data_IF_539549503362
#
_entry.id   IF_539549503362
#
_cell.length_a   1.000
_cell.length_b   1.000
_cell.length_c   1.000
_cell.angle_alpha   90.00
_cell.angle_beta   90.00
_cell.angle_gamma   90.00
#
_symmetry.space_group_name_H-M   'P 1'
#
loop_
_entity.id
_entity.type
_entity.pdbx_description
1 polymer ?
#
# COMPACT_ATOMS: atom_id res chain seq x y z
N UNK A 1 -9.38 -12.75 3.61
CA UNK A 1 -7.94 -13.76 3.07
C UNK A 1 -7.40 -13.64 1.80
N UNK A 2 -7.26 -14.39 0.56
CA UNK A 2 -6.65 -14.02 -0.39
C UNK A 2 -7.29 -13.27 -1.58
N UNK A 3 -8.52 -12.76 -1.19
CA UNK A 3 -8.82 -11.78 -1.78
C UNK A 3 -8.43 -10.18 -1.74
N UNK A 4 -7.80 -10.21 -0.47
CA UNK A 4 -7.05 -8.94 0.00
C UNK A 4 -5.86 -8.41 -1.17
N UNK A 5 -5.46 -9.85 -1.55
CA UNK A 5 -4.02 -9.63 -2.76
C UNK A 5 -5.24 -8.93 -3.96
N UNK A 6 -6.63 -8.83 -4.30
CA UNK A 6 -7.30 -8.41 -5.55
C UNK A 6 -7.65 -6.63 -5.59
N UNK A 7 -6.39 -6.05 -6.25
CA UNK A 7 -6.43 -4.77 -5.33
C UNK A 7 -7.76 -3.85 -5.73
N UNK A 8 -8.68 -4.02 -6.63
CA UNK A 8 -10.30 -3.68 -6.73
C UNK A 8 -11.12 -5.21 -7.15
N UNK A 9 -10.84 -5.68 -5.81
CA UNK A 9 -12.26 -6.66 -5.60
C UNK A 9 -13.87 -5.99 -5.52
N UNK A 10 -14.79 -6.62 -5.83
CA UNK A 10 -15.63 -6.41 -5.24
C UNK A 10 -16.66 -5.74 -6.59
N UNK A 11 -16.10 -5.83 -7.56
CA UNK A 11 -16.69 -5.38 -8.72
C UNK A 11 -17.76 -6.62 -9.00
N UNK A 12 -18.56 -6.54 -10.35
CA UNK A 12 -19.74 -7.45 -10.94
C UNK A 12 -19.27 -8.88 -10.65
N UNK A 13 -17.68 -9.05 -11.58
CA UNK A 13 -17.41 -10.64 -11.41
C UNK A 13 -16.21 -11.06 -10.27
N UNK A 14 -16.60 -10.09 -9.36
CA UNK A 14 -16.33 -10.78 -7.73
C UNK A 14 -16.99 -9.97 -7.00
N UNK A 15 -18.39 -9.94 -6.47
CA UNK A 15 -19.32 -9.02 -6.28
C UNK A 15 -19.33 -9.46 -4.50
N UNK A 16 -18.41 -9.30 -4.03
CA UNK A 16 -18.00 -9.26 -2.76
C UNK A 16 -19.19 -10.81 -1.62
N UNK A 17 -19.17 -11.74 -2.61
CA UNK A 17 -19.62 -12.64 -1.79
C UNK A 17 -19.59 -13.87 -1.31
N UNK A 18 -17.68 -14.08 -0.66
CA UNK A 18 -16.96 -14.49 -0.53
C UNK A 18 -17.10 -14.70 1.30
N UNK A 19 -17.39 -15.79 1.67
CA UNK A 19 -17.65 -16.11 3.23
C UNK A 19 -16.23 -15.46 4.19
N UNK A 20 -15.87 -14.81 4.90
CA UNK A 20 -15.32 -14.54 5.81
C UNK A 20 -15.08 -15.58 6.99
N UNK A 21 -13.58 -16.26 6.82
CA UNK A 21 -13.31 -17.67 7.29
C UNK A 21 -12.49 -17.22 8.59
N UNK A 22 -13.08 -17.53 9.83
CA UNK A 22 -11.70 -17.50 10.92
C UNK A 22 -10.31 -17.11 11.07
N UNK A 23 -9.57 -16.63 10.72
CA UNK A 23 -7.80 -15.90 10.77
C UNK A 23 -7.65 -15.30 9.37
N UNK A 24 -8.85 -15.13 8.84
CA UNK A 24 -8.57 -14.56 7.80
C UNK A 24 -8.09 -12.93 7.81
N UNK A 25 -7.21 -12.42 7.08
CA UNK A 25 -7.75 -11.30 7.23
C UNK A 25 -8.37 -10.24 6.16
N UNK A 26 -9.16 -8.93 6.36
CA UNK A 26 -10.23 -8.15 5.81
C UNK A 26 -9.16 -7.04 5.47
N UNK A 27 -9.27 -6.87 4.13
CA UNK A 27 -9.14 -5.19 3.53
C UNK A 27 -10.36 -5.07 3.14
N UNK A 28 -10.54 -3.72 4.24
CA UNK A 28 -11.99 -2.90 3.59
C UNK A 28 -11.26 -1.74 2.73
N UNK A 29 -11.27 -1.36 1.67
CA UNK A 29 -11.41 -0.06 1.44
C UNK A 29 -12.64 0.11 0.35
N UNK A 30 -13.21 1.44 1.09
CA UNK A 30 -14.62 1.71 1.35
C UNK A 30 -14.38 3.21 1.50
N UNK A 31 -14.61 4.17 0.44
CA UNK A 31 -15.06 6.01 0.47
C UNK A 31 -17.13 6.15 0.48
N UNK A 32 -16.90 7.18 1.13
CA UNK A 32 -18.35 8.06 1.19
C UNK A 32 -17.86 9.45 0.15
N UNK A 33 -18.79 9.39 -0.32
CA UNK A 33 -19.65 10.67 -1.26
C UNK A 33 -20.14 11.85 -0.62
N UNK A 34 -20.05 13.09 -0.18
CA UNK A 34 -20.71 14.10 0.79
C UNK A 34 -20.78 15.31 -0.41
N UNK A 35 -21.89 15.51 -0.83
CA UNK A 35 -21.34 17.14 -1.99
C UNK A 35 -21.06 17.10 -2.71
N UNK A 36 -20.69 15.48 -3.66
CA UNK A 36 -20.15 15.24 -4.74
C UNK A 36 -18.60 15.66 -3.89
N UNK A 37 -18.23 15.52 -3.34
CA UNK A 37 -16.51 15.41 -2.77
C UNK A 37 -16.49 13.92 -1.84
N UNK A 38 -15.46 13.16 -2.77
CA UNK A 38 -15.62 11.73 -2.61
C UNK A 38 -14.04 12.38 -1.10
N UNK A 39 -14.45 10.72 -0.32
CA UNK A 39 -13.07 10.27 0.48
C UNK A 39 -12.95 8.78 0.13
N UNK A 40 -11.51 8.56 0.50
CA UNK A 40 -10.93 7.08 -0.37
C UNK A 40 -9.98 6.30 1.29
N UNK A 41 -10.71 5.84 2.21
CA UNK A 41 -10.39 5.13 3.14
C UNK A 41 -9.74 3.23 3.11
N UNK A 42 -8.83 2.71 3.32
CA UNK A 42 -8.34 1.32 3.17
C UNK A 42 -8.44 0.88 4.90
N UNK A 43 -8.51 0.39 5.33
CA UNK A 43 -8.74 -0.42 6.69
C UNK A 43 -7.78 -2.16 6.57
N UNK A 44 -7.07 -2.66 7.02
CA UNK A 44 -6.71 -3.79 7.22
C UNK A 44 -6.88 -4.72 8.69
N UNK A 45 -7.87 -5.61 8.74
CA UNK A 45 -7.83 -6.12 10.41
C UNK A 45 -8.37 -7.67 10.19
N UNK A 46 -7.74 -7.93 11.33
CA UNK A 46 -8.34 -9.68 10.97
C UNK A 46 -9.55 -10.08 11.17
N UNK A 47 -9.98 -11.12 10.75
CA UNK A 47 -11.22 -11.10 11.06
C UNK A 47 -11.70 -11.83 12.52
N UNK A 48 -10.62 -12.56 12.75
CA UNK A 48 -10.50 -13.20 14.64
C UNK A 48 -10.24 -11.93 15.12
N UNK A 49 -10.61 -11.03 15.06
CA UNK A 49 -10.41 -9.88 16.01
C UNK A 49 -8.77 -9.64 16.69
N UNK A 50 -7.73 -10.85 16.24
CA UNK A 50 -6.36 -10.57 16.77
C UNK A 50 -5.32 -10.70 16.18
N UNK A 51 -4.36 -10.12 15.39
CA UNK A 51 -3.51 -10.65 14.49
C UNK A 51 -2.65 -11.75 14.74
N UNK A 52 -2.45 -12.60 14.14
CA UNK A 52 -1.41 -13.47 14.08
C UNK A 52 -0.09 -13.40 13.94
N UNK A 53 1.13 -14.10 14.51
CA UNK A 53 2.74 -12.77 13.98
C UNK A 53 3.07 -13.03 12.55
N UNK A 54 2.13 -13.48 11.79
CA UNK A 54 2.71 -13.15 9.98
C UNK A 54 1.88 -12.11 9.84
N UNK A 55 0.55 -11.76 10.15
CA UNK A 55 -0.14 -11.04 9.62
C UNK A 55 0.32 -9.66 10.82
N UNK A 56 0.72 -9.63 11.89
CA UNK A 56 1.48 -8.52 12.72
C UNK A 56 2.67 -7.92 11.90
N UNK A 57 3.35 -8.98 11.04
CA UNK A 57 4.65 -8.26 10.65
C UNK A 57 4.26 -7.82 9.16
N UNK A 58 3.38 -8.18 8.50
CA UNK A 58 3.28 -7.55 7.55
C UNK A 58 2.41 -6.04 7.49
N UNK A 59 1.76 -6.10 8.38
CA UNK A 59 0.79 -5.23 8.63
C UNK A 59 1.44 -4.14 9.47
N UNK A 60 2.80 -3.91 10.21
CA UNK A 60 3.52 -3.11 10.88
C UNK A 60 4.58 -2.48 9.61
N UNK A 61 4.98 -3.43 8.71
CA UNK A 61 5.66 -2.91 7.94
C UNK A 61 4.85 -1.91 6.63
N UNK A 62 3.59 -2.36 5.88
CA UNK A 62 3.05 -1.74 5.62
C UNK A 62 2.54 -0.16 6.68
N UNK A 63 1.65 -0.28 8.08
CA UNK A 63 1.88 1.02 8.61
C UNK A 63 3.37 1.92 8.89
N UNK A 64 4.49 1.77 8.85
CA UNK A 64 5.73 1.99 8.85
C UNK A 64 5.97 2.79 7.78
N UNK A 65 5.69 2.22 6.35
CA UNK A 65 5.67 2.80 5.33
C UNK A 65 4.64 4.05 4.91
N UNK A 66 3.02 3.89 5.94
CA UNK A 66 2.30 5.07 5.59
C UNK A 66 3.01 5.99 6.74
N UNK A 67 3.43 5.81 7.43
CA UNK A 67 3.98 6.79 8.71
C UNK A 67 5.08 7.36 8.56
N UNK A 68 6.02 6.69 7.55
CA UNK A 68 7.23 7.91 6.75
C UNK A 68 6.79 8.09 5.70
N UNK A 69 6.12 7.66 4.98
CA UNK A 69 5.69 8.63 3.89
C UNK A 69 5.04 10.07 4.23
N UNK A 70 3.83 9.91 5.07
CA UNK A 70 3.22 11.06 5.71
C UNK A 70 4.17 11.97 6.59
N UNK A 71 4.87 11.11 7.55
CA UNK A 71 5.69 12.24 7.85
C UNK A 71 6.88 13.01 7.30
N UNK A 72 7.00 12.59 6.02
CA UNK A 72 7.81 13.25 4.77
C UNK A 72 7.19 14.21 3.87
N UNK A 73 5.58 13.86 3.50
CA UNK A 73 4.93 14.59 2.65
C UNK A 73 4.89 16.19 2.86
N UNK A 74 5.32 16.74 2.58
CA UNK A 74 5.11 18.52 2.42
C UNK A 74 5.15 18.96 0.81
N UNK A 75 4.73 20.67 1.33
CA UNK A 75 5.56 21.20 -0.10
C UNK A 75 6.82 21.39 -0.26
N UNK A 76 7.14 21.41 -1.66
CA UNK A 76 8.43 20.55 -2.91
C UNK A 76 8.99 19.51 -2.36
N UNK A 77 8.15 18.33 -2.08
CA UNK A 77 8.26 16.62 -2.53
C UNK A 77 7.77 16.49 -3.61
N UNK A 78 8.59 15.74 -4.37
CA UNK A 78 7.96 14.74 -5.58
C UNK A 78 7.73 13.36 -4.95
N UNK A 79 6.06 12.65 -5.80
CA UNK A 79 5.25 11.97 -5.26
C UNK A 79 6.10 10.66 -5.46
N UNK A 80 6.77 11.17 -6.86
CA UNK A 80 7.24 9.83 -6.83
C UNK A 80 8.94 9.17 -5.95
N UNK A 81 9.16 10.35 -5.22
CA UNK A 81 10.33 9.89 -4.30
C UNK A 81 9.50 9.24 -2.94
N UNK A 82 8.17 9.86 -2.93
CA UNK A 82 7.65 9.29 -1.59
C UNK A 82 7.06 7.56 -2.02
N UNK A 83 6.64 7.18 -3.73
CA UNK A 83 6.44 5.71 -3.84
C UNK A 83 8.25 4.85 -3.77
N UNK A 84 9.00 5.45 -3.96
CA UNK A 84 10.48 4.92 -3.15
C UNK A 84 10.62 4.49 -2.30
N UNK A 85 10.30 5.47 -1.55
CA UNK A 85 10.29 5.74 0.02
C UNK A 85 9.46 4.58 0.80
N UNK A 86 8.61 4.27 0.37
CA UNK A 86 7.02 3.17 0.99
C UNK A 86 7.76 1.82 0.64
N UNK A 87 8.20 1.64 -0.83
CA UNK A 87 8.90 0.54 -1.11
C UNK A 87 10.34 0.43 -0.79
N UNK A 88 11.16 1.34 -0.18
CA UNK A 88 12.36 0.97 0.88
C UNK A 88 12.12 0.49 2.15
N UNK A 89 10.98 1.02 2.89
CA UNK A 89 10.52 0.81 3.98
C UNK A 89 9.87 -0.79 4.21
N UNK A 90 9.35 -1.26 2.71
CA UNK A 90 8.48 -2.43 2.75
C UNK A 90 9.83 -3.49 2.72
N UNK A 91 10.39 -3.30 1.60
CA UNK A 91 11.72 -4.01 1.71
C UNK A 91 12.84 -3.95 2.77
N UNK A 92 13.17 -3.39 3.74
CA UNK A 92 13.75 -2.99 4.82
C UNK A 92 12.81 -4.26 5.25
N UNK A 93 11.84 -4.08 6.08
CA UNK A 93 10.98 -5.00 6.90
C UNK A 93 10.59 -6.75 6.43
N UNK A 94 10.32 -6.38 4.65
CA UNK A 94 10.71 -8.36 4.42
C UNK A 94 11.96 -8.86 4.41
N UNK A 95 12.70 -8.01 4.33
CA UNK A 95 14.31 -8.59 4.44
C UNK A 95 14.26 -8.72 6.40
N UNK A 96 14.30 -8.07 6.92
CA UNK A 96 14.16 -8.32 8.46
C UNK A 96 13.54 -9.42 8.55
N UNK A 97 11.95 -9.66 7.92
CA UNK A 97 10.79 -10.99 7.98
C UNK A 97 11.75 -12.22 7.57
N UNK A 98 12.74 -12.42 6.88
CA UNK A 98 13.76 -13.32 6.08
C UNK A 98 13.17 -14.02 5.00
N UNK A 99 11.96 -12.90 4.22
CA UNK A 99 11.21 -13.18 3.07
C UNK A 99 11.99 -12.64 2.31
N UNK A 100 12.91 -11.72 2.28
CA UNK A 100 14.10 -11.21 1.06
C UNK A 100 15.44 -11.43 2.41
N UNK A 101 16.18 -11.13 1.12
CA UNK A 101 17.98 -11.15 1.65
C UNK A 101 18.56 -10.63 0.30
N UNK A 102 19.90 -10.05 0.69
CA UNK A 102 20.35 -8.94 0.08
C UNK A 102 20.62 -7.58 0.12
N UNK A 103 20.83 -6.64 -0.54
CA UNK A 103 21.12 -5.03 -0.55
C UNK A 103 19.30 -4.66 -0.70
N UNK A 104 19.02 -3.58 0.38
CA UNK A 104 18.00 -3.19 -0.08
C UNK A 104 17.98 -2.07 -1.51
N UNK A 105 19.07 -1.43 -1.88
CA UNK A 105 19.41 -0.45 -3.03
C UNK A 105 19.11 -1.54 -3.95
N UNK A 106 20.05 -2.10 -4.08
CA UNK A 106 20.04 -3.25 -5.05
C UNK A 106 18.27 -3.97 -5.40
N UNK A 107 17.70 -4.09 -4.19
CA UNK A 107 16.00 -4.81 -4.70
C UNK A 107 15.59 -3.59 -5.08
N UNK A 108 15.35 -2.08 -4.80
CA UNK A 108 14.90 -1.48 -5.23
C UNK A 108 15.24 -0.75 -6.83
N UNK A 109 16.48 -1.12 -7.09
CA UNK A 109 16.96 -0.76 -8.34
C UNK A 109 16.19 -1.98 -9.38
N UNK A 110 16.60 -3.18 -8.81
CA UNK A 110 15.61 -4.23 -9.35
C UNK A 110 14.19 -4.15 -9.78
N UNK A 111 13.67 -3.18 -8.57
CA UNK A 111 12.19 -2.88 -8.76
C UNK A 111 11.32 -4.34 -7.85
N UNK A 112 12.14 -5.13 -7.14
CA UNK A 112 11.51 -5.84 -6.38
C UNK A 112 10.55 -5.70 -5.44
N UNK A 113 10.16 -3.98 -5.06
CA UNK A 113 9.02 -3.39 -4.49
C UNK A 113 7.82 -3.87 -4.54
N UNK A 114 8.03 -3.49 -6.24
CA UNK A 114 6.79 -3.02 -6.91
C UNK A 114 6.02 -4.79 -7.44
N UNK A 115 6.84 -5.63 -6.87
CA UNK A 115 6.10 -7.29 -6.38
C UNK A 115 5.03 -7.04 -5.79
N UNK A 116 5.52 -6.71 -4.34
CA UNK A 116 4.58 -6.41 -3.60
C UNK A 116 3.90 -5.49 -3.41
N UNK A 117 4.53 -4.26 -3.97
CA UNK A 117 3.25 -3.10 -4.30
C UNK A 117 3.16 -2.90 -5.97
N UNK A 118 2.02 -3.31 -6.57
CA UNK A 118 2.32 -3.32 -7.89
C UNK A 118 1.46 -1.67 -8.29
N UNK A 119 1.21 -1.00 -7.33
CA UNK A 119 -0.02 0.08 -7.36
C UNK A 119 0.77 1.05 -7.09
N UNK A 120 0.49 2.19 -7.96
CA UNK A 120 0.85 3.76 -7.17
C UNK A 120 1.07 3.55 -5.91
N UNK A 121 1.51 4.28 -5.34
CA UNK A 121 1.52 5.36 -3.53
C UNK A 121 0.19 5.53 -2.94
N UNK A 122 -0.28 6.55 -4.48
CA UNK A 122 -1.51 7.07 -4.10
C UNK A 122 -2.10 8.30 -5.08
N UNK A 123 -2.76 9.02 -5.06
CA UNK A 123 -3.43 9.51 -6.04
C UNK A 123 -4.50 11.17 -5.43
N UNK A 124 -4.44 11.67 -6.60
CA UNK A 124 -5.38 13.09 -6.02
C UNK A 124 -6.45 12.84 -5.60
N UNK A 125 -6.92 12.86 -4.46
CA UNK A 125 -8.60 13.01 -4.36
C UNK A 125 -9.42 14.47 -3.91
N UNK A 126 -10.47 14.57 -4.49
CA UNK A 126 -11.14 15.75 -4.44
C UNK A 126 -12.93 15.14 -4.89
N UNK A 127 -13.32 15.97 -6.45
CA UNK A 127 -14.41 15.71 -6.72
C UNK A 127 -14.73 13.90 -7.01
N UNK A 128 -13.84 14.07 -7.69
CA UNK A 128 -13.49 12.29 -8.08
C UNK A 128 -12.54 11.92 -6.84
N UNK A 129 -13.38 10.33 -6.82
CA UNK A 129 -12.24 9.44 -5.85
C UNK A 129 -10.54 9.39 -6.64
N UNK A 130 -10.33 9.25 -7.87
CA UNK A 130 -9.22 9.35 -8.72
C UNK A 130 -9.27 10.91 -9.50
N UNK A 131 -9.24 11.74 -8.71
CA UNK A 131 -8.98 13.47 -9.22
C UNK A 131 -8.54 13.63 -10.24
N UNK A 132 -8.58 14.70 -11.24
CA UNK A 132 -7.82 15.54 -11.85
C UNK A 132 -6.26 15.98 -11.77
N UNK A 133 -5.69 16.03 -13.09
CA UNK A 133 -4.26 16.92 -13.15
C UNK A 133 -3.58 16.13 -12.21
N UNK A 134 -3.21 15.04 -12.30
CA UNK A 134 -2.41 13.94 -11.83
C UNK A 134 -1.01 14.63 -12.79
N UNK A 135 -1.07 14.65 -14.14
CA UNK A 135 0.31 14.51 -14.85
C UNK A 135 0.20 15.71 -15.79
N UNK A 136 -0.39 16.96 -15.01
CA UNK A 136 -0.32 18.54 -15.45
C UNK A 136 0.62 19.12 -14.72
N UNK A 137 0.84 20.16 -15.07
CA UNK A 137 1.90 20.98 -14.25
C UNK A 137 3.14 20.93 -14.47
N UNK A 138 4.02 20.68 -13.40
CA UNK A 138 5.51 20.50 -13.17
C UNK A 138 5.58 19.14 -12.98
N UNK A 139 4.47 17.35 -13.40
CA UNK A 139 4.43 16.65 -13.60
C UNK A 139 5.43 16.08 -14.72
N UNK A 140 6.35 15.16 -14.21
CA UNK A 140 7.35 14.71 -15.12
C UNK A 140 6.39 13.90 -15.76
N UNK A 141 6.99 12.98 -17.08
CA UNK A 141 6.49 12.19 -17.66
C UNK A 141 6.31 10.78 -17.39
N UNK A 142 4.87 10.12 -17.23
CA UNK A 142 4.87 8.43 -16.49
C UNK A 142 5.78 7.74 -16.72
N UNK A 143 6.43 7.33 -15.76
CA UNK A 143 7.72 5.73 -15.56
C UNK A 143 6.88 5.09 -16.14
N UNK A 144 7.94 4.45 -17.10
CA UNK A 144 7.71 3.03 -17.35
C UNK A 144 7.84 1.43 -16.30
N UNK A 145 8.70 1.62 -15.51
CA UNK A 145 9.23 0.85 -14.35
C UNK A 145 7.96 0.22 -13.95
N UNK A 146 7.90 -1.13 -13.31
CA UNK A 146 6.96 -1.71 -12.64
C UNK A 146 6.38 -0.89 -11.43
N UNK A 147 5.80 -0.87 -10.84
CA UNK A 147 4.60 -0.03 -9.39
C UNK A 147 5.15 1.19 -10.04
N UNK A 148 5.74 2.54 -10.40
CA UNK A 148 6.23 3.38 -11.25
C UNK A 148 4.81 4.10 -11.86
N UNK A 149 5.12 3.25 -12.92
CA UNK A 149 3.88 3.20 -14.10
C UNK A 149 2.61 3.00 -13.68
N UNK A 150 2.22 2.69 -12.35
CA UNK A 150 1.02 2.94 -12.01
C UNK A 150 0.84 3.56 -11.07
N UNK A 151 1.41 4.96 -11.01
CA UNK A 151 1.37 5.93 -10.10
C UNK A 151 -0.29 7.16 -10.91
N UNK A 152 -0.66 7.70 -10.11
CA UNK A 152 -1.89 8.91 -10.73
C UNK A 152 -1.20 10.18 -10.95
N UNK A 153 -0.39 10.43 -9.76
CA UNK A 153 0.74 11.77 -10.39
C UNK A 153 2.37 11.25 -10.45
N UNK A 154 2.92 12.75 -10.71
CA UNK A 154 4.13 12.39 -10.69
C UNK A 154 4.61 14.08 -10.32
N UNK A 155 3.96 14.48 -9.94
CA UNK A 155 4.09 15.81 -9.79
C UNK A 155 5.01 15.96 -8.28
N UNK A 156 5.11 17.31 -7.98
CA UNK A 156 5.69 18.06 -6.70
C UNK A 156 4.37 17.92 -5.68
N UNK A 157 4.61 17.99 -4.29
CA UNK A 157 3.50 18.05 -3.53
C UNK A 157 3.81 19.76 -3.59
N UNK A 158 2.47 19.95 -3.43
CA UNK A 158 1.96 21.81 -3.15
C UNK A 158 1.19 22.03 -2.24
N UNK A 159 0.98 23.04 -1.66
CA UNK A 159 0.14 23.27 -0.42
C UNK A 159 -0.99 23.43 -0.84
N UNK A 160 -2.12 22.62 -0.70
CA UNK A 160 -3.56 22.41 -0.41
C UNK A 160 -3.77 21.15 -1.63
N UNK A 161 -2.90 20.19 -2.00
CA UNK A 161 -3.15 19.12 -2.75
C UNK A 161 -3.84 17.85 -1.43
N UNK A 162 -4.79 17.77 -2.07
CA UNK A 162 -5.28 16.58 -0.95
C UNK A 162 -5.04 15.19 -2.26
N UNK A 163 -4.57 14.33 -1.14
CA UNK A 163 -3.93 12.89 -1.96
C UNK A 163 -4.14 11.94 -1.07
N UNK A 164 -4.18 11.16 -1.76
CA UNK A 164 -4.31 9.61 -0.70
C UNK A 164 -2.58 9.09 -0.48
N UNK A 165 -2.55 8.19 0.70
CA UNK A 165 -1.27 7.79 1.40
C UNK A 165 -1.75 6.45 1.51
N UNK A 166 -2.02 5.55 0.16
CA UNK A 166 -2.15 3.87 0.52
C UNK A 166 -1.09 2.54 0.38
N UNK A 167 0.30 3.07 0.71
CA UNK A 167 1.31 1.88 1.00
C UNK A 167 0.08 0.36 0.93
N UNK A 168 1.02 -0.67 0.18
CA UNK A 168 -0.03 -2.08 0.26
C UNK A 168 1.54 -3.14 0.07
N UNK A 169 0.92 -4.10 0.70
CA UNK A 169 1.77 -5.37 0.20
C UNK A 169 0.91 -6.05 0.23
N UNK A 170 1.17 -7.16 -0.89
CA UNK A 170 0.54 -8.15 -1.11
C UNK A 170 0.95 -9.41 -1.71
N UNK A 171 0.55 -10.50 -1.43
CA UNK A 171 1.49 -12.19 -2.05
C UNK A 171 0.87 -12.29 -3.31
N UNK A 172 0.89 -11.81 -3.81
CA UNK A 172 0.31 -12.27 -5.27
C UNK A 172 0.69 -13.04 -6.69
N UNK A 173 0.14 -14.57 -6.53
CA UNK A 173 0.36 -15.28 -7.00
C UNK A 173 1.49 -15.45 -8.38
N UNK A 174 0.92 -14.58 -9.38
CA UNK A 174 1.21 -14.13 -11.05
C UNK A 174 2.78 -13.41 -10.78
N UNK A 175 2.72 -12.51 -9.91
CA UNK A 175 4.02 -11.93 -9.91
C UNK A 175 5.03 -12.05 -9.11
N UNK A 176 4.82 -13.43 -7.85
CA UNK A 176 5.81 -13.76 -6.97
C UNK A 176 6.49 -15.09 -7.99
N UNK A 177 5.81 -16.09 -8.50
CA UNK A 177 5.73 -17.00 -9.89
C UNK A 177 6.73 -16.09 -10.88
N UNK A 178 6.81 -14.70 -11.50
CA UNK A 178 7.26 -14.42 -12.60
C UNK A 178 8.62 -14.15 -12.01
N UNK A 179 8.69 -13.23 -10.75
CA UNK A 179 10.05 -13.31 -10.01
C UNK A 179 10.81 -14.20 -9.67
N UNK A 180 10.12 -15.38 -9.26
CA UNK A 180 11.34 -16.47 -8.84
C UNK A 180 11.36 -17.21 -10.20
N UNK A 181 11.01 -17.14 -11.22
CA UNK A 181 11.75 -17.74 -12.82
C UNK A 181 12.58 -16.73 -13.20
N UNK A 182 12.64 -15.07 -12.60
CA UNK A 182 13.72 -14.64 -12.88
C UNK A 182 14.88 -14.51 -12.12
N UNK A 183 15.92 -14.79 -13.22
CA UNK A 183 17.07 -15.47 -12.17
C UNK A 183 18.20 -14.19 -11.85
N UNK A 184 17.59 -12.86 -11.85
CA UNK A 184 17.73 -11.73 -11.54
C UNK A 184 17.39 -11.02 -10.27
N UNK A 185 16.18 -11.44 -10.50
CA UNK A 185 14.86 -10.98 -9.12
C UNK A 185 15.15 -12.89 -8.20
N UNK A 186 15.18 -13.71 -8.89
CA UNK A 186 15.07 -14.78 -7.73
C UNK A 186 16.04 -15.19 -6.78
N UNK A 187 17.30 -14.18 -6.97
CA UNK A 187 18.37 -14.21 -5.93
C UNK A 187 18.08 -13.78 -4.73
N UNK A 188 16.96 -12.69 -4.89
CA UNK A 188 16.51 -11.79 -3.28
C UNK A 188 15.71 -12.84 -2.57
N UNK A 189 14.60 -13.88 -3.21
CA UNK A 189 13.82 -14.22 -1.69
C UNK A 189 14.79 -15.31 -1.27
N UNK A 190 14.01 -15.43 -0.23
CA UNK A 190 14.19 -17.16 0.59
C UNK A 190 12.44 -17.44 0.05
N UNK A 191 12.78 -18.80 -0.25
CA UNK A 191 11.73 -19.48 -1.24
C UNK A 191 10.98 -20.32 -0.19
N UNK A 192 11.93 -20.72 0.83
CA UNK A 192 11.08 -21.77 1.82
C UNK A 192 10.47 -20.48 2.82
N UNK A 193 10.88 -19.79 3.28
CA UNK A 193 10.18 -18.08 3.65
C UNK A 193 8.95 -17.64 3.50
N UNK A 194 8.83 -17.36 1.53
CA UNK A 194 7.80 -17.28 1.30
C UNK A 194 6.97 -17.67 1.01
N UNK A 195 6.93 -18.86 0.81
CA UNK A 195 5.69 -20.16 0.98
C UNK A 195 5.01 -20.08 2.18
N UNK A 196 5.26 -19.78 3.05
CA UNK A 196 4.71 -19.20 4.45
C UNK A 196 3.53 -18.87 4.03
N UNK A 197 3.54 -17.54 2.99
CA UNK A 197 2.66 -16.71 2.75
C UNK A 197 1.57 -16.98 1.84
N UNK A 198 2.14 -17.98 0.95
CA UNK A 198 0.85 -18.40 0.14
C UNK A 198 -0.73 -17.95 0.96
N UNK A 199 -1.18 -17.85 -0.09
CA UNK A 199 -2.22 -17.67 -0.03
C UNK A 199 -2.95 -16.55 1.37
N UNK A 200 -2.02 -15.60 1.60
CA UNK A 200 -1.67 -14.74 2.81
C UNK A 200 -2.78 -13.46 2.72
N UNK A 201 -3.00 -13.03 1.16
CA UNK A 201 -3.84 -12.29 0.45
C UNK A 201 -2.98 -11.05 0.35
N UNK A 202 -3.24 -9.73 1.26
CA UNK A 202 -2.37 -8.70 1.01
C UNK A 202 -3.00 -7.79 2.55
N UNK A 203 -2.43 -6.66 2.66
CA UNK A 203 -2.56 -5.62 3.70
C UNK A 203 -2.53 -4.19 2.89
N UNK A 204 -3.46 -3.38 2.79
CA UNK A 204 -2.96 -2.19 2.44
C UNK A 204 -3.72 -0.86 3.73
N UNK A 205 -2.92 -0.01 3.77
CA UNK A 205 -3.55 1.14 5.18
C UNK A 205 -3.51 2.53 4.32
N UNK A 206 -4.61 3.21 3.68
CA UNK A 206 -4.73 4.25 3.08
C UNK A 206 -5.91 5.52 4.15
N UNK A 207 -4.99 5.95 4.00
CA UNK A 207 -5.21 7.88 4.78
C UNK A 207 -5.39 8.74 3.65
N UNK A 208 -6.17 9.75 3.29
CA UNK A 208 -6.83 11.08 2.88
C UNK A 208 -5.29 12.25 3.99
N UNK A 209 -5.16 12.74 3.08
CA UNK A 209 -4.04 13.52 3.48
C UNK A 209 -4.36 15.03 2.63
N UNK A 210 -4.58 16.39 3.70
CA UNK A 210 -4.22 17.13 2.60
C UNK A 210 -2.65 17.63 3.26
N UNK A 211 -2.14 18.51 2.15
CA UNK A 211 -0.60 19.79 2.45
C UNK A 211 -1.04 20.68 2.53
N UNK A 212 -0.12 20.60 3.62
CA UNK A 212 -0.21 22.35 4.42
C UNK A 212 0.93 23.02 4.46
N UNK A 213 1.06 24.58 4.11
CA UNK A 213 2.07 25.03 4.02
C UNK A 213 3.38 24.96 5.34
N UNK A 214 3.41 24.22 6.25
CA UNK A 214 4.02 23.31 7.50
C UNK A 214 4.10 21.73 7.22
N UNK A 215 4.00 21.24 6.35
CA UNK A 215 3.26 19.89 6.39
C UNK A 215 2.34 19.47 5.83
N UNK A 216 1.42 18.38 6.94
CA UNK A 216 0.10 17.76 6.18
C UNK A 216 -0.72 17.54 7.00
N UNK A 217 -1.96 17.10 7.38
CA UNK A 217 -2.91 16.59 8.38
C UNK A 217 -3.45 15.44 7.38
N UNK A 218 -4.03 14.63 8.18
CA UNK A 218 -4.71 13.48 7.88
C UNK A 218 -5.74 13.34 8.19
N UNK A 219 -6.87 13.46 7.32
CA UNK A 219 -8.81 13.57 7.29
C UNK A 219 -9.22 12.33 7.98
N UNK A 220 -8.68 11.46 7.97
CA UNK A 220 -9.55 10.23 8.75
C UNK A 220 -9.21 9.93 9.85
N UNK A 221 -10.24 9.34 10.65
CA UNK A 221 -9.69 8.77 12.12
C UNK A 221 -10.40 7.48 12.08
N UNK A 222 -9.29 6.71 11.95
CA UNK A 222 -9.41 5.28 12.28
C UNK A 222 -8.61 4.48 13.27
N UNK A 223 -8.73 3.24 13.68
CA UNK A 223 -7.64 2.46 14.56
C UNK A 223 -6.49 2.43 13.35
N UNK A 224 -5.26 2.08 13.82
CA UNK A 224 -3.75 2.13 13.06
C UNK A 224 -3.09 1.31 13.52
N UNK A 225 -2.80 0.93 14.85
CA UNK A 225 -1.77 0.14 15.45
C UNK A 225 -2.50 -0.90 15.63
N UNK A 226 -1.68 -2.28 15.57
CA UNK A 226 -2.03 -3.74 16.24
C UNK A 226 -3.08 -3.44 17.48
N UNK A 227 -2.56 -2.51 18.70
CA UNK A 227 -3.53 -2.40 20.14
C UNK A 227 -4.27 -1.79 19.71
N UNK A 228 -4.70 -0.88 18.85
CA UNK A 228 -6.08 -0.12 18.94
C UNK A 228 -6.88 -1.03 18.05
N UNK A 229 -6.55 -1.46 16.61
CA UNK A 229 -7.82 -2.19 15.77
C UNK A 229 -7.71 -3.40 17.05
N UNK A 230 -7.01 -4.27 17.85
CA UNK A 230 -7.95 -5.33 18.75
C UNK A 230 -8.13 -4.98 19.58
N UNK A 231 -7.69 -3.98 20.50
CA UNK A 231 -9.00 -3.23 20.88
C UNK A 231 -9.96 -2.34 20.77
N UNK A 232 -10.32 -2.10 19.48
CA UNK A 232 -11.40 -1.15 18.57
C UNK A 232 -12.11 -2.85 18.19
N UNK A 233 -12.18 -4.12 17.69
CA UNK A 233 -12.73 -5.35 17.25
C UNK A 233 -12.77 -5.98 19.01
N UNK A 234 -12.66 -5.94 19.87
CA UNK A 234 -13.00 -6.53 21.20
C UNK A 234 -14.68 -5.91 21.79
N UNK A 235 -15.02 -5.04 21.40
CA UNK A 235 -16.21 -4.39 21.87
C UNK A 235 -17.57 -4.68 20.77
#
# INVERSE_FOLDING_TARGET
GINCATLHYGHENAPNNERIMNGDLCLLDMGCECECYASDVTTTFPSSGKFSEKQKVIYNAVLQANREVIKAAKPGVRWTEMHLLAERVLLTHLKAAGILKGDVEEMLNARIGAIFMPHGLGHLVGLDVHDCGGYLGDALPRPKEPGLKSLRTTRTLQERMVITVEPGCYFIDVLLNAALADPVKNKYFDTERLKEFKGFGGVRIEDDIVIWAKGNEILNDVPRTVEEIEAFMRK
#
